data_IF_402741910576
#
_entry.id   IF_402741910576
#
_cell.length_a   1.000
_cell.length_b   1.000
_cell.length_c   1.000
_cell.angle_alpha   90.00
_cell.angle_beta   90.00
_cell.angle_gamma   90.00
#
_symmetry.space_group_name_H-M   'P 1'
#
loop_
_entity.id
_entity.type
_entity.pdbx_description
1 polymer ?
#
# COMPACT_ATOMS: atom_id res chain seq x y z
N UNK A 1 3.56 10.70 14.11
CA UNK A 1 3.56 9.44 14.30
C UNK A 1 3.65 9.33 15.76
N UNK A 2 4.87 9.68 16.09
CA UNK A 2 5.78 9.71 17.60
C UNK A 2 4.67 10.74 18.34
N UNK A 3 4.50 11.76 18.13
CA UNK A 3 3.83 12.50 19.10
C UNK A 3 2.00 11.87 19.67
N UNK A 4 1.62 11.86 18.20
CA UNK A 4 0.22 10.81 18.47
C UNK A 4 0.37 9.38 19.16
N UNK A 5 1.27 8.67 18.74
CA UNK A 5 1.69 7.30 19.91
C UNK A 5 1.81 7.83 21.59
N UNK A 6 2.85 8.73 21.59
CA UNK A 6 3.09 9.77 22.99
C UNK A 6 1.78 9.81 23.60
N UNK A 7 0.73 11.13 22.81
CA UNK A 7 -0.45 10.77 23.58
C UNK A 7 -1.60 9.88 23.66
N UNK A 8 -1.23 9.18 22.99
CA UNK A 8 -2.08 7.20 23.20
C UNK A 8 -1.60 6.95 24.23
N UNK A 9 0.24 6.62 24.84
CA UNK A 9 0.26 6.32 26.05
C UNK A 9 0.10 7.08 27.13
N UNK A 10 0.04 8.31 26.97
CA UNK A 10 -0.55 9.14 28.33
C UNK A 10 -2.03 9.09 28.67
N UNK A 11 -2.88 8.60 27.30
CA UNK A 11 -4.16 8.25 27.71
C UNK A 11 -4.41 6.55 28.10
N UNK A 12 -3.47 6.02 28.47
CA UNK A 12 -3.34 4.37 28.88
C UNK A 12 -3.19 3.73 27.95
N UNK A 13 -3.08 3.39 26.64
CA UNK A 13 -3.28 2.74 25.47
C UNK A 13 -1.62 2.42 25.52
N UNK A 14 -1.94 1.30 25.66
CA UNK A 14 -0.47 -0.08 25.32
C UNK A 14 -0.31 -0.82 23.85
N UNK A 15 -1.18 -0.63 23.34
CA UNK A 15 -1.06 -0.84 21.56
C UNK A 15 -0.82 -0.08 20.65
N UNK A 16 -0.10 -0.19 19.82
CA UNK A 16 -0.01 0.31 18.66
C UNK A 16 0.07 -0.40 17.24
N UNK A 17 -0.55 0.12 16.43
CA UNK A 17 -1.34 -0.47 15.20
C UNK A 17 -0.50 0.32 13.97
N UNK A 18 0.88 -0.03 12.82
CA UNK A 18 0.93 0.85 11.71
C UNK A 18 0.81 -0.16 10.82
N UNK A 19 0.23 0.74 9.19
CA UNK A 19 0.01 0.02 8.50
C UNK A 19 1.12 0.88 7.43
N UNK A 20 1.96 0.23 6.67
CA UNK A 20 3.29 0.41 5.85
C UNK A 20 2.71 -0.31 3.97
N UNK A 21 2.92 0.20 3.32
CA UNK A 21 3.27 -0.71 2.05
C UNK A 21 4.73 -0.92 1.96
N UNK A 22 4.92 -2.16 1.04
CA UNK A 22 6.60 -2.59 0.94
C UNK A 22 6.39 -2.12 -1.08
N UNK A 23 7.78 -1.87 -1.66
CA UNK A 23 7.92 -1.71 -3.36
C UNK A 23 6.95 -0.72 -3.96
N UNK A 24 7.45 0.76 -2.74
CA UNK A 24 6.84 1.93 -3.85
C UNK A 24 7.49 2.15 -4.63
N UNK A 25 7.51 2.68 -5.39
CA UNK A 25 8.41 3.15 -6.73
C UNK A 25 9.94 4.61 -5.36
N UNK A 26 10.68 4.25 -6.22
CA UNK A 26 11.39 4.93 -5.63
C UNK A 26 11.80 3.89 -4.81
N UNK A 27 11.12 3.10 -3.75
CA UNK A 27 11.99 2.55 -2.17
C UNK A 27 12.76 2.12 -2.44
N UNK A 28 14.10 2.73 -1.67
CA UNK A 28 15.14 1.60 -1.09
C UNK A 28 15.32 0.98 -0.02
N UNK A 29 16.40 0.26 0.55
CA UNK A 29 16.22 -0.59 1.51
C UNK A 29 16.11 0.37 2.71
N UNK A 30 17.02 1.30 3.07
CA UNK A 30 17.05 2.47 3.96
C UNK A 30 15.56 2.50 4.38
N UNK A 31 15.04 2.53 3.46
CA UNK A 31 13.39 3.26 3.38
C UNK A 31 12.37 1.83 4.37
N UNK A 32 13.00 1.11 4.03
CA UNK A 32 12.32 -0.47 4.19
C UNK A 32 12.70 -0.46 5.72
N UNK A 33 14.34 -0.49 5.79
CA UNK A 33 14.65 -0.49 7.83
C UNK A 33 13.48 0.45 8.35
N UNK A 34 13.23 1.76 7.51
CA UNK A 34 13.05 2.40 8.64
C UNK A 34 11.48 2.76 9.24
N UNK A 35 10.47 1.17 8.34
CA UNK A 35 9.76 0.51 9.24
C UNK A 35 10.01 -0.07 10.84
N UNK A 36 11.33 -0.52 10.70
CA UNK A 36 11.69 -1.14 12.27
C UNK A 36 11.90 -0.30 13.14
N UNK A 37 12.76 0.66 12.87
CA UNK A 37 13.59 1.72 13.66
C UNK A 37 12.10 2.66 13.85
N UNK A 38 11.74 3.14 12.84
CA UNK A 38 10.36 3.43 13.59
C UNK A 38 9.53 3.31 15.10
N UNK A 39 9.34 1.72 14.70
CA UNK A 39 8.84 1.11 15.61
C UNK A 39 9.53 0.63 16.94
N UNK A 40 10.94 0.80 16.43
CA UNK A 40 11.76 0.81 17.90
C UNK A 40 11.64 2.00 18.78
N UNK A 41 11.88 3.05 18.04
CA UNK A 41 11.74 4.66 18.50
C UNK A 41 9.89 4.78 19.19
N UNK A 42 9.22 4.21 18.55
CA UNK A 42 7.95 4.57 19.76
C UNK A 42 8.24 3.49 21.01
N UNK A 43 8.39 2.49 20.84
CA UNK A 43 8.98 1.79 21.92
C UNK A 43 9.95 2.40 22.80
N UNK A 44 10.59 3.23 22.46
CA UNK A 44 11.58 3.62 23.43
C UNK A 44 10.55 4.76 24.04
N UNK A 45 9.69 5.92 23.12
CA UNK A 45 8.75 6.77 23.49
C UNK A 45 8.20 6.24 24.86
N UNK A 46 7.34 5.24 24.53
CA UNK A 46 6.33 4.29 25.57
C UNK A 46 7.32 4.57 27.07
N UNK A 47 8.40 3.79 26.67
CA UNK A 47 9.14 3.69 28.05
C UNK A 47 9.81 4.97 28.71
N UNK A 48 9.92 6.21 27.89
CA UNK A 48 10.49 7.37 28.47
C UNK A 48 9.12 8.46 29.36
N UNK A 49 7.85 7.90 28.83
CA UNK A 49 6.85 8.50 28.91
C UNK A 49 6.29 7.95 30.02
N UNK A 50 6.22 6.58 30.19
CA UNK A 50 5.08 5.93 31.24
C UNK A 50 6.29 5.36 32.51
N UNK A 51 6.11 6.14 33.42
CA UNK A 51 6.53 5.66 34.94
C UNK A 51 6.09 4.19 34.90
N UNK A 52 7.28 3.61 35.49
CA UNK A 52 7.23 2.02 35.57
C UNK A 52 5.83 1.85 36.60
N UNK A 53 5.06 2.36 37.43
CA UNK A 53 4.04 2.14 38.29
C UNK A 53 2.86 2.92 37.34
N UNK A 54 2.50 3.06 36.59
CA UNK A 54 1.41 3.60 35.99
C UNK A 54 1.25 2.75 34.31
N UNK A 55 2.28 2.15 34.40
CA UNK A 55 1.98 1.05 33.29
C UNK A 55 1.16 -0.32 33.35
N UNK A 56 0.10 -0.24 32.73
CA UNK A 56 -0.82 -1.19 32.68
C UNK A 56 -0.52 -1.80 31.31
N UNK A 57 -0.26 -2.91 31.73
CA UNK A 57 -0.19 -4.41 31.00
C UNK A 57 1.24 -4.45 30.36
N UNK A 58 1.00 -5.01 28.97
CA UNK A 58 2.56 -4.86 28.09
C UNK A 58 1.90 -4.43 26.87
N UNK A 59 3.35 -3.34 26.69
CA UNK A 59 3.31 -2.45 25.27
C UNK A 59 3.45 -3.62 24.23
N UNK A 60 2.93 -3.32 23.35
CA UNK A 60 2.85 -4.05 21.74
C UNK A 60 2.77 -3.09 20.68
N UNK A 61 3.80 -3.24 19.73
CA UNK A 61 3.98 -2.61 18.54
C UNK A 61 3.75 -3.48 17.51
N UNK A 62 2.44 -3.14 16.59
CA UNK A 62 2.66 -4.39 15.40
C UNK A 62 2.65 -3.69 14.20
N UNK A 63 3.85 -3.51 13.08
CA UNK A 63 3.90 -2.63 12.25
C UNK A 63 2.90 -4.27 10.90
N UNK A 64 2.30 -3.78 10.26
CA UNK A 64 1.71 -4.27 9.06
C UNK A 64 1.94 -4.05 7.52
N UNK A 65 2.57 -4.62 6.74
CA UNK A 65 2.79 -4.14 5.33
C UNK A 65 2.20 -4.79 3.89
N UNK A 66 1.42 -4.44 3.41
CA UNK A 66 0.90 -4.45 2.34
C UNK A 66 1.96 -4.23 1.05
N UNK A 67 1.78 -4.90 0.05
CA UNK A 67 2.49 -4.84 -1.11
C UNK A 67 1.93 -3.73 -2.09
N UNK A 68 3.00 -2.72 -2.91
CA UNK A 68 2.33 -1.40 -3.62
C UNK A 68 1.65 -2.21 -4.61
N UNK A 69 0.24 -1.81 -4.72
CA UNK A 69 -0.06 -2.10 -5.91
C UNK A 69 -1.09 -0.79 -6.13
N UNK A 70 -0.51 -0.32 -7.41
CA UNK A 70 -0.82 0.77 -8.47
C UNK A 70 -2.08 1.06 -8.96
N UNK A 71 -3.48 1.99 -8.31
CA UNK A 71 -4.50 2.67 -8.67
C UNK A 71 -4.73 2.93 -9.99
N UNK A 72 -6.20 3.06 -10.89
CA UNK A 72 -6.42 4.04 -11.75
C UNK A 72 -6.93 5.17 -10.32
N UNK A 73 -6.41 6.35 -11.31
CA UNK A 73 -6.65 8.00 -10.84
C UNK A 73 -6.32 8.18 -9.74
N UNK A 74 -4.95 7.30 -9.85
CA UNK A 74 -4.01 7.88 -8.74
C UNK A 74 -2.65 8.37 -9.39
N UNK A 75 -1.77 9.28 -9.01
CA UNK A 75 -0.60 9.57 -9.57
C UNK A 75 0.95 8.09 -9.96
N UNK A 76 0.20 7.35 -8.74
CA UNK A 76 1.19 5.80 -9.45
C UNK A 76 -0.08 4.85 -10.04
N UNK A 77 -0.65 5.23 -11.02
CA UNK A 77 -1.41 4.61 -12.04
C UNK A 77 -0.65 3.98 -13.25
N UNK A 78 1.17 4.53 -13.28
CA UNK A 78 2.05 4.43 -14.38
C UNK A 78 2.80 3.41 -13.55
N UNK A 79 2.84 2.77 -12.52
CA UNK A 79 4.23 2.23 -11.88
C UNK A 79 3.87 0.72 -11.86
N UNK A 80 5.27 0.13 -12.65
CA UNK A 80 4.84 -1.17 -12.56
C UNK A 80 5.04 -1.65 -10.86
N UNK A 81 4.70 -3.03 -10.68
CA UNK A 81 4.74 -3.71 -9.55
C UNK A 81 6.12 -4.46 -9.59
N UNK A 82 7.15 -4.62 -8.92
CA UNK A 82 8.21 -5.33 -8.58
C UNK A 82 7.52 -6.72 -8.54
N UNK A 83 8.42 -7.66 -9.17
CA UNK A 83 8.51 -9.13 -9.09
C UNK A 83 8.46 -9.37 -7.75
N UNK A 84 7.95 -11.04 -7.65
CA UNK A 84 7.36 -11.43 -6.36
C UNK A 84 8.96 -11.89 -5.73
N UNK A 85 10.17 -12.30 -5.48
CA UNK A 85 11.08 -12.34 -5.17
C UNK A 85 11.53 -11.15 -4.15
N UNK A 86 11.45 -10.26 -5.36
CA UNK A 86 11.72 -8.68 -4.43
C UNK A 86 11.02 -8.44 -3.62
N UNK A 87 9.75 -8.71 -3.40
CA UNK A 87 8.77 -8.22 -2.63
C UNK A 87 9.32 -8.94 -1.32
N UNK A 88 9.34 -10.41 -1.51
CA UNK A 88 10.18 -11.17 -0.32
C UNK A 88 11.34 -11.02 0.12
N UNK A 89 12.45 -10.57 -0.64
CA UNK A 89 13.20 -9.80 -0.07
C UNK A 89 13.32 -9.15 0.71
N UNK A 90 12.44 -8.03 0.33
CA UNK A 90 11.87 -6.85 1.14
C UNK A 90 11.59 -6.66 2.39
N UNK A 91 10.24 -7.20 2.37
CA UNK A 91 9.74 -8.04 3.49
C UNK A 91 10.70 -9.33 4.70
N UNK A 92 11.43 -9.89 3.91
CA UNK A 92 12.56 -10.48 4.72
C UNK A 92 13.63 -9.54 5.67
N UNK A 93 14.03 -8.74 4.39
CA UNK A 93 15.21 -7.30 4.93
C UNK A 93 14.16 -6.98 6.54
N UNK A 94 13.06 -6.09 5.92
CA UNK A 94 12.17 -5.70 7.23
C UNK A 94 12.39 -6.47 8.62
N UNK A 95 11.76 -7.59 8.38
CA UNK A 95 11.75 -9.01 9.46
C UNK A 95 13.03 -8.96 10.33
N UNK A 96 14.27 -9.24 9.24
CA UNK A 96 15.57 -9.05 9.98
C UNK A 96 15.59 -7.79 10.45
N UNK A 97 15.83 -6.64 10.42
CA UNK A 97 16.06 -5.17 11.01
C UNK A 97 14.55 -5.84 12.51
N UNK A 98 13.66 -5.61 12.02
CA UNK A 98 12.96 -6.14 13.60
C UNK A 98 13.49 -6.77 14.06
N UNK A 99 14.33 -8.29 14.04
CA UNK A 99 14.86 -8.84 14.81
C UNK A 99 16.50 -8.25 15.68
N UNK A 100 16.99 -7.51 14.77
CA UNK A 100 18.40 -6.35 15.74
C UNK A 100 17.88 -5.54 16.41
N UNK A 101 16.34 -5.04 16.75
CA UNK A 101 16.18 -3.99 17.56
C UNK A 101 16.06 -4.88 19.32
N UNK A 102 16.64 -3.18 20.13
CA UNK A 102 16.67 -3.65 21.66
C UNK A 102 15.15 -4.32 21.86
N UNK A 103 14.06 -3.70 21.59
CA UNK A 103 12.42 -3.99 22.08
C UNK A 103 12.35 -5.06 21.79
N UNK A 104 12.44 -5.44 20.53
CA UNK A 104 11.79 -7.11 19.28
C UNK A 104 11.03 -7.52 20.30
N UNK A 105 10.69 -7.76 21.40
CA UNK A 105 9.94 -8.80 22.03
C UNK A 105 8.57 -7.68 22.36
N UNK A 106 8.82 -7.03 22.26
CA UNK A 106 7.33 -5.80 22.16
C UNK A 106 7.09 -5.56 20.48
N UNK A 107 7.88 -5.54 19.34
CA UNK A 107 7.87 -5.79 18.26
C UNK A 107 7.20 -6.72 17.48
N UNK A 108 6.12 -6.71 16.37
CA UNK A 108 5.79 -7.89 15.89
C UNK A 108 5.73 -6.73 14.36
N UNK A 109 6.08 -7.73 13.53
CA UNK A 109 6.05 -7.55 12.27
C UNK A 109 5.01 -8.41 11.28
N UNK A 110 3.84 -7.68 10.80
CA UNK A 110 3.42 -9.02 9.82
C UNK A 110 3.13 -8.51 8.14
N UNK A 111 3.75 -9.08 7.16
CA UNK A 111 3.14 -8.94 5.90
C UNK A 111 2.35 -9.73 5.14
N UNK A 112 1.61 -8.66 4.16
CA UNK A 112 0.64 -10.07 3.74
C UNK A 112 1.17 -11.14 2.16
N UNK A 113 0.32 -11.85 2.23
CA UNK A 113 0.40 -12.48 1.08
C UNK A 113 0.61 -12.22 -0.60
N UNK A 114 1.52 -12.17 -1.48
CA UNK A 114 1.69 -11.47 -2.57
C UNK A 114 0.31 -11.74 -3.40
N UNK A 115 -0.15 -13.56 -3.55
CA UNK A 115 -0.60 -13.38 -4.56
C UNK A 115 -2.17 -12.71 -4.32
N UNK A 116 -2.90 -12.78 -3.62
CA UNK A 116 -4.08 -11.59 -3.35
C UNK A 116 -3.40 -10.07 -3.81
N UNK A 117 -2.38 -9.22 -3.77
CA UNK A 117 -1.79 -8.03 -4.22
C UNK A 117 -1.67 -8.69 -5.95
N UNK A 118 -1.49 -9.88 -6.14
CA UNK A 118 -1.11 -9.76 -7.90
C UNK A 118 -2.68 -9.38 -8.66
N UNK A 119 -3.28 -10.03 -7.57
CA UNK A 119 -4.78 -10.21 -8.36
C UNK A 119 -5.54 -8.63 -8.16
N UNK A 120 -5.24 -8.13 -7.49
CA UNK A 120 -5.60 -6.46 -7.00
C UNK A 120 -5.24 -6.28 -8.15
N UNK A 121 -4.29 -5.89 -8.40
CA UNK A 121 -3.61 -4.82 -9.42
C UNK A 121 -4.04 -5.52 -10.99
N UNK A 122 -4.33 -6.87 -10.97
CA UNK A 122 -4.87 -7.41 -12.37
C UNK A 122 -5.96 -6.42 -12.40
N UNK A 123 -6.83 -6.67 -11.22
CA UNK A 123 -8.45 -6.44 -11.58
C UNK A 123 -8.18 -4.88 -11.48
N UNK A 124 -7.63 -3.98 -10.54
CA UNK A 124 -7.57 -3.04 -10.13
C UNK A 124 -7.32 -2.17 -11.62
N UNK A 125 -6.41 -2.78 -12.95
CA UNK A 125 -5.86 -2.18 -13.99
C UNK A 125 -6.63 -2.78 -14.54
N UNK A 126 -7.49 -3.59 -15.08
CA UNK A 126 -8.16 -4.49 -15.72
C UNK A 126 -8.66 -3.71 -16.97
N UNK A 127 -9.12 -4.44 -17.76
CA UNK A 127 -10.14 -4.22 -19.03
C UNK A 127 -10.63 -5.65 -19.73
N UNK A 128 -11.56 -4.85 -20.47
CA UNK A 128 -12.65 -6.27 -20.64
C UNK A 128 -12.11 -7.46 -21.06
N UNK A 129 -10.48 -7.61 -21.49
CA UNK A 129 -10.11 -9.17 -21.50
C UNK A 129 -10.00 -10.16 -20.37
N UNK A 130 -10.42 -9.15 -19.17
CA UNK A 130 -10.42 -9.96 -18.11
C UNK A 130 -11.95 -10.82 -17.56
N UNK A 131 -12.93 -10.40 -18.44
CA UNK A 131 -14.30 -10.90 -18.18
C UNK A 131 -14.48 -12.62 -17.88
N UNK A 132 -13.76 -13.15 -18.88
CA UNK A 132 -13.55 -14.15 -19.35
C UNK A 132 -12.75 -15.42 -18.04
N UNK A 133 -11.72 -14.32 -17.68
CA UNK A 133 -10.67 -15.00 -16.82
C UNK A 133 -11.18 -14.91 -14.95
N UNK A 134 -12.27 -13.81 -15.05
CA UNK A 134 -12.87 -13.68 -13.98
C UNK A 134 -14.45 -15.17 -13.57
N UNK A 135 -14.80 -15.27 -15.09
CA UNK A 135 -16.05 -16.13 -15.05
C UNK A 135 -15.59 -17.73 -15.08
N UNK A 136 -14.01 -17.67 -15.95
CA UNK A 136 -13.82 -19.35 -15.93
C UNK A 136 -13.10 -19.49 -14.16
N UNK A 137 -12.53 -18.58 -13.58
CA UNK A 137 -12.09 -18.69 -12.00
C UNK A 137 -13.47 -19.27 -11.30
N UNK A 138 -14.42 -18.69 -11.52
CA UNK A 138 -15.64 -18.46 -10.87
C UNK A 138 -15.96 -19.71 -11.58
N UNK A 139 -15.79 -20.49 -12.22
CA UNK A 139 -16.36 -21.88 -12.37
C UNK A 139 -15.71 -22.72 -12.06
N UNK A 140 -14.32 -22.67 -11.71
CA UNK A 140 -13.14 -23.40 -11.35
C UNK A 140 -13.34 -23.66 -9.63
N UNK A 141 -14.22 -22.93 -9.10
CA UNK A 141 -14.91 -22.70 -7.84
C UNK A 141 -13.93 -22.04 -7.06
N UNK A 142 -13.19 -20.42 -7.79
CA UNK A 142 -12.98 -19.40 -6.85
C UNK A 142 -14.31 -18.52 -6.63
N UNK A 143 -14.56 -18.84 -5.16
CA UNK A 143 -15.99 -18.29 -4.00
C UNK A 143 -15.08 -18.32 -3.21
N UNK A 144 -15.30 -17.26 -2.43
CA UNK A 144 -15.45 -16.99 -0.89
C UNK A 144 -13.56 -16.75 -0.89
N UNK A 145 -12.64 -16.26 -1.81
CA UNK A 145 -11.53 -16.03 -2.24
C UNK A 145 -10.87 -14.71 -0.94
N UNK A 146 -11.65 -13.95 -0.81
CA UNK A 146 -11.75 -12.98 0.59
C UNK A 146 -11.28 -13.43 1.69
N UNK A 147 -11.34 -14.86 2.20
CA UNK A 147 -10.97 -15.89 3.57
C UNK A 147 -9.79 -16.45 2.63
N UNK A 148 -8.59 -16.36 3.22
CA UNK A 148 -7.28 -17.08 3.04
C UNK A 148 -7.17 -18.50 3.14
N UNK A 149 -8.08 -19.58 3.67
CA UNK A 149 -8.71 -20.72 3.82
C UNK A 149 -9.34 -20.92 2.53
N UNK A 150 -10.19 -20.83 1.47
CA UNK A 150 -10.67 -21.07 0.09
C UNK A 150 -10.22 -20.38 -0.48
N UNK A 151 -9.02 -19.36 -0.51
CA UNK A 151 -8.05 -18.80 -1.61
C UNK A 151 -7.18 -19.30 -2.41
N UNK A 152 -7.51 -19.92 -3.82
CA UNK A 152 -6.40 -20.77 -4.14
C UNK A 152 -6.10 -19.99 -5.98
N UNK A 153 -4.87 -19.68 -5.84
CA UNK A 153 -4.21 -19.33 -6.71
C UNK A 153 -3.88 -19.87 -7.75
N UNK A 154 -3.75 -20.84 -7.99
CA UNK A 154 -3.61 -21.77 -8.52
C UNK A 154 -5.08 -21.85 -9.90
N UNK A 155 -6.58 -21.48 -9.43
CA UNK A 155 -7.50 -21.24 -9.78
C UNK A 155 -7.55 -20.49 -11.17
N UNK A 156 -6.88 -19.09 -11.08
CA UNK A 156 -6.69 -17.64 -11.53
C UNK A 156 -5.36 -18.06 -12.61
N UNK A 157 -4.26 -18.88 -12.31
CA UNK A 157 -3.06 -18.93 -13.25
C UNK A 157 -3.88 -19.77 -14.05
N UNK A 158 -4.52 -20.78 -13.82
CA UNK A 158 -5.28 -21.43 -14.88
C UNK A 158 -5.99 -20.41 -15.80
N UNK A 159 -7.05 -20.28 -15.05
CA UNK A 159 -7.79 -19.46 -16.07
C UNK A 159 -7.31 -18.17 -16.99
N UNK A 160 -6.47 -17.64 -16.26
CA UNK A 160 -5.37 -16.61 -17.10
C UNK A 160 -4.88 -17.24 -18.55
N UNK A 161 -4.13 -18.47 -18.00
CA UNK A 161 -3.37 -19.53 -19.48
C UNK A 161 -4.97 -19.92 -20.39
N UNK A 162 -5.47 -20.38 -20.12
CA UNK A 162 -6.71 -21.12 -21.03
C UNK A 162 -7.37 -19.60 -21.74
N UNK A 163 -7.22 -17.95 -21.22
CA UNK A 163 -7.77 -17.05 -21.79
C UNK A 163 -6.49 -16.33 -22.78
N UNK A 164 -5.32 -16.84 -23.29
CA UNK A 164 -3.95 -16.29 -23.36
C UNK A 164 -3.55 -15.60 -22.91
N UNK A 165 -3.97 -15.45 -21.22
CA UNK A 165 -3.39 -13.72 -20.87
C UNK A 165 -2.40 -13.83 -20.00
N UNK A 166 -1.41 -12.96 -20.50
CA UNK A 166 -0.01 -12.78 -19.19
C UNK A 166 -0.93 -11.67 -18.18
N UNK A 167 -0.94 -12.34 -17.23
CA UNK A 167 -1.41 -11.41 -15.91
C UNK A 167 -0.16 -9.79 -15.45
N UNK A 168 1.10 -10.52 -16.19
CA UNK A 168 2.30 -9.76 -15.83
C UNK A 168 2.49 -8.09 -17.08
N UNK A 169 1.41 -8.28 -17.80
CA UNK A 169 1.15 -7.40 -18.88
C UNK A 169 0.07 -6.12 -17.49
N UNK A 170 -0.53 -7.00 -16.62
CA UNK A 170 -1.38 -5.66 -15.76
C UNK A 170 -0.24 -5.47 -14.93
N UNK A 171 0.90 -6.17 -14.21
CA UNK A 171 1.15 -6.08 -12.95
C UNK A 171 2.73 -5.05 -13.28
N UNK A 172 3.16 -5.89 -13.57
CA UNK A 172 5.21 -5.63 -13.92
C UNK A 172 5.64 -4.90 -14.90
N UNK A 173 4.78 -4.91 -16.46
CA UNK A 173 5.07 -3.92 -17.54
C UNK A 173 5.24 -2.27 -17.03
N UNK A 174 6.02 -1.50 -17.44
CA UNK A 174 6.31 -0.23 -17.40
C UNK A 174 5.17 0.11 -18.64
N UNK A 175 4.52 1.65 -17.91
CA UNK A 175 3.35 2.73 -19.14
C UNK A 175 4.35 3.47 -18.94
N UNK A 176 4.09 4.14 -19.90
CA UNK A 176 4.45 5.39 -20.99
C UNK A 176 3.20 6.27 -20.65
N UNK A 177 3.45 7.69 -20.48
CA UNK A 177 2.63 8.61 -19.97
C UNK A 177 1.38 8.93 -21.06
N UNK A 178 1.98 8.79 -22.10
CA UNK A 178 0.89 9.04 -23.23
C UNK A 178 0.27 7.43 -23.82
N UNK A 179 0.29 6.69 -22.66
CA UNK A 179 -0.63 5.43 -22.65
C UNK A 179 -1.92 5.76 -22.70
N UNK A 180 -2.88 5.31 -23.41
CA UNK A 180 -4.59 5.25 -23.20
C UNK A 180 -4.74 4.39 -22.62
N UNK A 181 -5.49 4.47 -21.00
CA UNK A 181 -5.60 3.47 -19.98
C UNK A 181 -7.94 2.77 -20.05
N UNK A 182 -7.65 1.62 -19.61
CA UNK A 182 -9.26 1.44 -19.75
C UNK A 182 -10.01 2.07 -19.30
N UNK A 183 -9.62 2.58 -17.76
CA UNK A 183 -10.42 3.47 -17.22
C UNK A 183 -10.31 5.36 -17.35
N UNK A 184 -10.05 5.66 -19.25
CA UNK A 184 -9.50 7.40 -19.33
C UNK A 184 -10.99 7.92 -19.72
N UNK A 185 -11.94 6.89 -20.48
CA UNK A 185 -13.28 7.62 -20.34
C UNK A 185 -14.22 7.50 -19.14
N UNK A 186 -13.51 7.65 -17.89
CA UNK A 186 -14.18 7.66 -16.59
C UNK A 186 -13.73 9.00 -16.15
N UNK A 187 -14.45 9.87 -15.47
CA UNK A 187 -13.83 11.18 -14.67
C UNK A 187 -14.10 11.05 -13.61
N UNK A 188 -13.26 10.83 -12.45
CA UNK A 188 -13.19 11.04 -11.27
C UNK A 188 -12.68 12.30 -10.75
N UNK A 189 -13.49 13.14 -11.10
CA UNK A 189 -12.62 14.96 -11.07
C UNK A 189 -11.31 15.30 -10.94
N UNK A 190 -10.32 14.50 -10.91
CA UNK A 190 -8.83 14.49 -10.89
C UNK A 190 -8.55 14.88 -12.31
N UNK A 191 -7.89 15.21 -12.77
CA UNK A 191 -6.94 15.59 -14.32
C UNK A 191 -6.04 14.47 -14.48
N UNK A 192 -6.22 14.25 -15.53
CA UNK A 192 -4.78 13.08 -16.11
C UNK A 192 -3.59 14.13 -15.98
N UNK A 193 -3.28 15.17 -15.95
CA UNK A 193 -1.98 15.93 -16.49
C UNK A 193 -1.85 16.71 -14.99
N UNK A 194 -2.66 16.63 -13.87
CA UNK A 194 -2.22 16.92 -12.88
C UNK A 194 -1.69 15.46 -12.14
N UNK A 195 -2.65 14.41 -12.41
CA UNK A 195 -1.77 12.92 -11.94
C UNK A 195 0.05 12.82 -12.10
N UNK A 196 -0.07 13.13 -13.79
CA UNK A 196 1.13 12.93 -14.18
C UNK A 196 2.12 13.82 -13.71
N UNK A 197 1.64 15.61 -13.53
CA UNK A 197 2.69 16.02 -12.04
C UNK A 197 2.64 15.41 -11.33
N UNK A 198 2.31 15.27 -10.62
CA UNK A 198 2.40 14.64 -9.11
C UNK A 198 3.21 13.44 -9.47
N UNK A 199 3.23 12.45 -10.16
CA UNK A 199 4.04 11.12 -10.51
C UNK A 199 5.72 12.05 -10.51
N UNK A 200 5.65 12.74 -11.33
CA UNK A 200 6.94 13.23 -11.41
C UNK A 200 7.37 13.89 -10.31
N UNK A 201 6.50 14.62 -9.30
CA UNK A 201 7.16 15.06 -7.61
C UNK A 201 7.23 13.62 -7.13
N UNK A 202 6.44 12.59 -6.98
CA UNK A 202 6.44 11.52 -6.33
C UNK A 202 7.71 10.81 -6.63
N UNK A 203 8.49 10.89 -7.76
CA UNK A 203 10.04 10.37 -8.21
C UNK A 203 10.83 11.44 -7.97
N UNK A 204 10.52 12.56 -7.53
CA UNK A 204 11.39 13.29 -7.08
C UNK A 204 11.58 13.81 -5.45
N UNK A 205 10.97 12.69 -4.88
CA UNK A 205 10.71 13.02 -3.61
C UNK A 205 9.89 14.58 -2.80
N UNK A 206 9.13 14.97 -3.80
CA UNK A 206 8.71 16.48 -3.31
C UNK A 206 7.26 16.39 -2.87
N UNK A 207 7.38 16.54 -1.65
CA UNK A 207 5.90 16.82 -1.07
C UNK A 207 4.56 18.12 -1.65
N UNK A 208 3.82 17.46 -1.97
CA UNK A 208 2.76 18.64 -2.49
C UNK A 208 2.31 18.84 -1.19
N UNK A 209 1.62 20.11 -0.78
CA UNK A 209 1.40 21.01 -0.05
C UNK A 209 0.01 20.56 0.36
N UNK A 210 -1.03 21.19 1.71
CA UNK A 210 -2.01 20.62 1.66
C UNK A 210 -2.85 21.75 0.88
N UNK A 211 -4.02 20.93 0.50
CA UNK A 211 -4.84 21.67 -0.24
C UNK A 211 -5.32 22.84 0.44
N UNK A 212 -5.54 23.37 1.96
CA UNK A 212 -6.41 24.19 2.61
C UNK A 212 -5.12 25.04 2.77
N UNK A 213 -3.66 25.04 2.75
CA UNK A 213 -2.57 26.22 2.74
C UNK A 213 -2.76 26.71 1.25
N UNK A 214 -2.34 25.76 0.14
CA UNK A 214 -2.98 25.96 -1.18
C UNK A 214 -3.11 25.26 -1.89
N UNK A 215 -4.32 25.69 -2.76
CA UNK A 215 -4.60 25.01 -3.94
C UNK A 215 -3.83 24.29 -5.07
N UNK A 216 -3.78 23.09 -5.45
CA UNK A 216 -2.94 22.66 -6.06
C UNK A 216 -3.36 22.52 -7.40
N UNK A 217 -4.92 22.72 -7.94
CA UNK A 217 -5.49 22.85 -9.33
C UNK A 217 -5.48 21.22 -9.77
N UNK A 218 -6.25 20.20 -9.11
CA UNK A 218 -6.50 19.45 -9.58
C UNK A 218 -7.23 18.72 -10.32
N UNK A 219 -8.39 19.76 -10.36
CA UNK A 219 -9.76 19.21 -11.06
C UNK A 219 -10.78 19.16 -9.86
N UNK A 220 -11.10 18.78 -8.68
CA UNK A 220 -12.11 17.96 -7.88
C UNK A 220 -12.74 19.15 -7.57
N UNK A 221 -12.62 20.56 -7.92
CA UNK A 221 -13.42 21.27 -7.43
C UNK A 221 -14.95 21.50 -8.27
N UNK A 222 -14.93 20.49 -9.43
CA UNK A 222 -16.00 20.34 -10.56
C UNK A 222 -17.41 19.73 -9.43
N UNK A 223 -17.05 18.88 -8.14
CA UNK A 223 -17.52 18.38 -7.61
C UNK A 223 -18.65 19.57 -6.04
N UNK A 224 -18.73 20.94 -6.29
CA UNK A 224 -19.14 21.62 -6.02
C UNK A 224 -18.88 21.56 -4.07
N UNK A 225 -18.13 20.93 -3.88
CA UNK A 225 -18.47 20.35 -2.24
C UNK A 225 -16.80 20.14 -1.67
N UNK A 226 -16.70 20.05 -0.51
CA UNK A 226 -15.54 19.63 0.16
C UNK A 226 -14.65 20.68 0.73
N UNK A 227 -13.44 20.22 0.64
CA UNK A 227 -12.34 20.93 0.67
C UNK A 227 -11.78 22.52 0.04
N UNK A 228 -12.35 21.84 -1.39
CA UNK A 228 -12.39 23.04 -2.29
C UNK A 228 -12.98 24.52 -2.00
N UNK A 229 -14.26 24.23 -1.06
CA UNK A 229 -14.94 25.48 -0.64
C UNK A 229 -14.91 25.83 0.35
N UNK A 230 -14.43 24.60 1.02
CA UNK A 230 -14.39 25.12 2.69
C UNK A 230 -13.02 26.40 2.88
N UNK A 231 -13.71 27.16 3.19
CA UNK A 231 -12.93 28.37 3.91
C UNK A 231 -12.27 28.04 5.08
#
# INVERSE_FOLDING_TARGET
IINGSRDAFKGGWNKVKLYFMLGLPTETDEDAEGIALLSEKISEEYFETEAKEERVGSLQITASASYFVPKPFTPFQWASMLPRDEYVRRARHVKDTFNQQLNKKRLKFAYHDQDISVLEAVFARGDRRLSKVIYDAYRDGAIFDAWTEFFDMERYYKAFAENGIDYKFYTERERGLDEVFPWDHLDAGVSKQFLMKEWQAAKEGRVTSNCRDKCQGCGAAVFGSGVCFGK
#
